data_IF_930000009309
#
_entry.id   IF_930000009309
#
_cell.length_a   1.000
_cell.length_b   1.000
_cell.length_c   1.000
_cell.angle_alpha   90.00
_cell.angle_beta   90.00
_cell.angle_gamma   90.00
#
_symmetry.space_group_name_H-M   'P 1'
#
loop_
_entity.id
_entity.type
_entity.pdbx_description
1 polymer ?
#
# COMPACT_ATOMS: atom_id res chain seq x y z
N UNK A 1 -39.72 10.13 14.25
CA UNK A 1 -38.57 10.98 13.83
C UNK A 1 -38.24 11.50 13.02
N UNK A 2 -38.64 12.82 12.76
CA UNK A 2 -38.86 13.78 11.31
C UNK A 2 -37.90 14.55 11.34
N UNK A 3 -36.41 14.42 10.81
CA UNK A 3 -35.32 15.62 10.64
C UNK A 3 -36.41 16.74 9.79
N UNK A 4 -36.11 18.00 10.27
CA UNK A 4 -36.77 19.05 9.60
C UNK A 4 -36.22 19.47 8.36
N UNK A 5 -36.55 19.17 7.07
CA UNK A 5 -36.16 19.32 5.58
C UNK A 5 -35.23 20.67 5.68
N UNK A 6 -35.80 21.62 6.65
CA UNK A 6 -34.70 23.04 6.55
C UNK A 6 -33.11 23.00 6.91
N UNK A 7 -32.61 21.45 7.77
CA UNK A 7 -31.70 21.34 7.95
C UNK A 7 -30.45 21.15 6.47
N UNK A 8 -30.93 20.49 6.18
CA UNK A 8 -30.41 19.82 4.46
C UNK A 8 -30.30 20.71 3.60
N UNK A 9 -31.01 21.53 3.18
CA UNK A 9 -30.49 22.81 2.50
C UNK A 9 -29.82 23.97 2.78
N UNK A 10 -29.69 24.22 4.31
CA UNK A 10 -28.54 24.98 4.80
C UNK A 10 -27.33 24.27 4.73
N UNK A 11 -27.46 23.12 5.06
CA UNK A 11 -26.21 22.31 4.71
C UNK A 11 -25.37 22.44 3.37
N UNK A 12 -26.19 21.75 2.36
CA UNK A 12 -25.87 22.82 0.80
C UNK A 12 -25.84 24.09 1.29
N UNK A 13 -26.67 24.83 1.07
CA UNK A 13 -26.11 26.16 0.92
C UNK A 13 -24.52 26.72 1.14
N UNK A 14 -24.62 26.31 2.97
CA UNK A 14 -23.32 26.08 3.28
C UNK A 14 -21.87 25.37 2.59
N UNK A 15 -22.15 24.40 1.50
CA UNK A 15 -21.05 23.45 1.04
C UNK A 15 -20.51 24.31 -0.58
N UNK A 16 -21.80 25.37 -0.44
CA UNK A 16 -21.82 25.76 -2.25
C UNK A 16 -21.61 27.62 -2.17
N UNK A 17 -21.62 27.83 -1.23
CA UNK A 17 -20.42 29.17 -0.50
C UNK A 17 -19.16 29.35 -0.28
N UNK A 18 -18.45 27.87 -0.45
CA UNK A 18 -16.96 28.09 -0.54
C UNK A 18 -16.36 28.81 -2.08
N UNK A 19 -15.81 29.45 -1.30
CA UNK A 19 -15.56 30.50 -3.33
C UNK A 19 -14.60 29.64 -3.62
N UNK A 20 -13.95 28.24 -3.47
CA UNK A 20 -13.03 27.55 -4.22
C UNK A 20 -14.22 26.46 -4.59
N UNK A 21 -14.97 26.20 -4.29
CA UNK A 21 -16.21 25.04 -4.87
C UNK A 21 -16.53 26.03 -6.41
N UNK A 22 -16.75 27.20 -6.33
CA UNK A 22 -17.37 27.83 -7.24
C UNK A 22 -16.23 27.91 -8.29
N UNK A 23 -15.39 28.36 -8.16
CA UNK A 23 -14.41 28.46 -9.16
C UNK A 23 -14.04 27.11 -9.58
N UNK A 24 -13.75 25.45 -9.01
CA UNK A 24 -14.12 24.35 -9.62
C UNK A 24 -15.10 24.55 -10.34
N UNK A 25 -16.22 24.55 -10.17
CA UNK A 25 -17.64 23.98 -11.05
C UNK A 25 -17.58 24.99 -12.13
N UNK A 26 -17.40 25.97 -11.98
CA UNK A 26 -17.49 27.52 -13.05
C UNK A 26 -16.09 26.66 -14.19
N UNK A 27 -15.21 26.21 -13.59
CA UNK A 27 -14.06 25.42 -14.66
C UNK A 27 -14.90 24.02 -15.30
N UNK A 28 -15.15 23.42 -14.52
CA UNK A 28 -15.93 22.25 -14.91
C UNK A 28 -17.16 22.18 -16.44
N UNK A 29 -17.83 23.40 -16.11
CA UNK A 29 -18.72 23.92 -16.98
C UNK A 29 -18.38 24.25 -18.20
N UNK A 30 -17.22 25.21 -17.92
CA UNK A 30 -16.26 25.76 -19.12
C UNK A 30 -15.93 24.63 -19.64
N UNK A 31 -15.26 23.90 -19.14
CA UNK A 31 -14.70 22.96 -19.87
C UNK A 31 -15.60 21.82 -20.65
N UNK A 32 -16.90 21.36 -20.02
CA UNK A 32 -18.01 21.02 -20.23
C UNK A 32 -18.77 21.38 -21.77
N UNK A 33 -18.98 22.55 -21.73
CA UNK A 33 -19.22 23.62 -22.62
C UNK A 33 -18.28 23.49 -23.88
N UNK A 34 -17.12 23.63 -24.01
CA UNK A 34 -15.66 23.80 -24.75
C UNK A 34 -15.63 22.08 -25.47
N UNK A 35 -16.20 21.47 -24.63
CA UNK A 35 -15.94 19.57 -25.10
C UNK A 35 -17.58 19.57 -26.23
N UNK A 36 -18.75 20.29 -25.81
CA UNK A 36 -19.74 19.61 -26.34
C UNK A 36 -19.84 20.91 -28.03
N UNK A 37 -19.29 21.96 -27.52
CA UNK A 37 -19.06 22.73 -29.02
C UNK A 37 -17.99 22.43 -30.22
N UNK A 38 -17.53 21.58 -29.61
CA UNK A 38 -15.89 21.11 -30.64
C UNK A 38 -16.62 19.78 -31.17
N UNK A 39 -17.39 19.28 -30.35
CA UNK A 39 -17.88 17.71 -31.41
C UNK A 39 -19.22 18.12 -31.78
N UNK A 40 -20.25 19.40 -31.92
CA UNK A 40 -20.97 19.97 -32.84
C UNK A 40 -19.98 20.60 -33.86
N UNK A 41 -18.80 21.10 -34.00
CA UNK A 41 -18.54 21.94 -34.88
C UNK A 41 -17.29 20.66 -35.90
N UNK A 42 -17.04 19.36 -35.12
CA UNK A 42 -16.56 18.13 -35.66
C UNK A 42 -17.64 17.41 -36.41
N UNK A 43 -18.44 16.89 -35.96
CA UNK A 43 -19.80 16.52 -36.25
C UNK A 43 -20.27 17.31 -37.71
N UNK A 44 -20.51 18.38 -37.65
CA UNK A 44 -20.96 19.65 -39.04
C UNK A 44 -19.75 19.36 -40.08
N UNK A 45 -18.09 19.24 -39.37
CA UNK A 45 -17.14 19.26 -40.28
C UNK A 45 -17.20 17.74 -41.47
N UNK A 46 -17.10 17.10 -40.55
CA UNK A 46 -17.29 15.35 -41.28
C UNK A 46 -18.45 15.30 -42.12
N UNK A 47 -19.46 16.18 -41.81
CA UNK A 47 -20.52 16.01 -43.00
C UNK A 47 -19.89 16.47 -44.60
N UNK A 48 -19.01 17.35 -44.21
CA UNK A 48 -18.16 18.66 -45.30
C UNK A 48 -16.81 17.77 -46.16
N UNK A 49 -16.44 16.80 -45.31
CA UNK A 49 -15.22 16.40 -45.37
C UNK A 49 -15.18 15.00 -46.42
N UNK A 50 -16.27 14.36 -46.98
CA UNK A 50 -16.21 12.96 -47.91
C UNK A 50 -15.24 13.31 -49.20
N UNK A 51 -15.75 14.96 -49.61
CA UNK A 51 -15.22 15.42 -50.54
C UNK A 51 -13.22 15.51 -50.77
N UNK A 52 -12.87 15.57 -49.56
CA UNK A 52 -11.38 16.13 -49.50
C UNK A 52 -10.48 15.34 -49.24
N UNK A 53 -9.23 15.82 -50.16
CA UNK A 53 -8.01 14.62 -49.95
C UNK A 53 -7.54 13.90 -48.78
N UNK A 54 -7.73 12.81 -48.35
CA UNK A 54 -6.95 11.89 -47.19
C UNK A 54 -5.99 12.72 -46.09
N UNK A 55 -5.05 13.21 -47.15
CA UNK A 55 -4.15 14.16 -46.75
C UNK A 55 -4.61 15.47 -46.09
N UNK A 56 -5.55 16.24 -46.42
CA UNK A 56 -6.30 17.48 -45.91
C UNK A 56 -6.82 16.79 -44.41
N UNK A 57 -7.68 15.72 -44.59
CA UNK A 57 -8.38 15.15 -43.48
C UNK A 57 -7.47 14.90 -42.26
N UNK A 58 -6.57 14.60 -41.94
CA UNK A 58 -5.35 13.95 -41.09
C UNK A 58 -4.85 15.05 -40.87
N UNK A 59 -4.36 16.18 -41.18
CA UNK A 59 -4.27 17.67 -40.93
C UNK A 59 -5.38 18.43 -39.98
N UNK A 60 -6.70 18.29 -40.45
CA UNK A 60 -7.39 18.63 -39.58
C UNK A 60 -7.65 18.01 -38.66
N UNK A 61 -7.37 16.52 -38.49
CA UNK A 61 -7.81 16.02 -36.73
C UNK A 61 -6.76 16.25 -36.04
N UNK A 62 -5.42 16.37 -36.44
CA UNK A 62 -3.55 16.66 -35.75
C UNK A 62 -4.37 17.71 -35.12
N UNK A 63 -4.98 18.84 -35.55
CA UNK A 63 -5.03 20.46 -35.54
C UNK A 63 -5.91 20.15 -34.26
N UNK A 64 -7.22 19.76 -34.31
CA UNK A 64 -8.23 19.07 -33.30
C UNK A 64 -7.60 18.92 -32.05
N UNK A 65 -7.09 17.71 -32.17
CA UNK A 65 -6.39 16.95 -30.63
C UNK A 65 -5.25 17.72 -30.06
N UNK A 66 -4.62 18.55 -31.28
CA UNK A 66 -3.69 19.45 -30.46
C UNK A 66 -4.44 20.64 -30.15
N UNK A 67 -5.34 20.92 -30.31
CA UNK A 67 -6.38 22.28 -29.66
C UNK A 67 -6.88 21.60 -28.52
N UNK A 68 -7.71 19.97 -28.14
CA UNK A 68 -8.52 20.02 -27.43
C UNK A 68 -7.63 19.03 -26.27
N UNK A 69 -6.36 18.78 -26.59
CA UNK A 69 -4.97 18.08 -25.81
C UNK A 69 -4.92 18.89 -24.80
N UNK A 70 -4.59 20.26 -24.64
CA UNK A 70 -4.37 21.18 -23.78
C UNK A 70 -5.12 21.82 -22.98
N UNK A 71 -6.55 21.91 -23.16
CA UNK A 71 -7.44 21.79 -21.77
C UNK A 71 -7.91 20.74 -21.39
N UNK A 72 -7.65 19.33 -21.46
CA UNK A 72 -7.41 18.16 -21.07
C UNK A 72 -6.34 17.94 -19.85
N UNK A 73 -5.16 18.68 -20.15
CA UNK A 73 -3.97 18.42 -19.47
C UNK A 73 -4.23 19.88 -18.18
N UNK A 74 -4.55 20.73 -18.15
CA UNK A 74 -5.29 21.51 -17.58
C UNK A 74 -6.28 20.93 -16.71
N UNK A 75 -7.02 20.61 -16.87
CA UNK A 75 -8.35 19.60 -16.52
C UNK A 75 -7.58 18.84 -15.25
N UNK A 76 -7.41 17.62 -16.15
CA UNK A 76 -7.45 16.84 -15.19
C UNK A 76 -5.84 17.40 -13.90
N UNK A 77 -4.82 18.15 -14.19
CA UNK A 77 -4.19 18.95 -13.61
C UNK A 77 -4.52 19.45 -11.80
N UNK A 78 -5.90 20.32 -12.37
CA UNK A 78 -6.78 21.08 -11.70
C UNK A 78 -7.46 19.65 -10.64
N UNK A 79 -8.17 18.52 -11.35
CA UNK A 79 -9.10 17.72 -10.28
C UNK A 79 -7.72 16.82 -9.22
N UNK A 80 -6.89 17.06 -9.47
CA UNK A 80 -5.46 16.01 -8.91
C UNK A 80 -5.45 17.31 -7.85
N UNK A 81 -5.27 18.31 -7.76
CA UNK A 81 -5.31 19.35 -6.64
C UNK A 81 -6.28 19.43 -5.23
N UNK A 82 -7.34 18.85 -6.24
CA UNK A 82 -8.90 18.76 -5.55
C UNK A 82 -8.73 17.70 -4.14
N UNK A 83 -7.83 16.92 -4.74
CA UNK A 83 -7.53 15.37 -3.96
C UNK A 83 -6.90 15.83 -2.36
N UNK A 84 -5.93 17.46 -2.91
CA UNK A 84 -5.28 18.09 -1.62
C UNK A 84 -6.56 18.56 -0.45
N UNK A 85 -7.37 18.95 -0.63
CA UNK A 85 -8.57 19.42 0.36
C UNK A 85 -9.76 18.65 1.07
N UNK A 86 -9.44 17.09 0.51
CA UNK A 86 -10.42 16.41 1.56
C UNK A 86 -9.25 15.86 2.38
N UNK A 87 -8.25 15.88 2.91
CA UNK A 87 -7.33 16.13 3.67
C UNK A 87 -7.59 15.90 5.24
N UNK A 88 -8.03 15.33 6.50
CA UNK A 88 -8.59 15.67 7.69
C UNK A 88 -7.46 16.60 8.22
N UNK A 89 -8.38 17.56 8.88
CA UNK A 89 -7.81 19.00 9.25
C UNK A 89 -7.32 18.71 10.55
N UNK A 90 -5.92 18.53 11.21
CA UNK A 90 -5.28 19.08 12.45
C UNK A 90 -5.38 20.30 13.15
N UNK A 91 -6.00 19.93 14.22
CA UNK A 91 -5.96 21.05 15.56
C UNK A 91 -5.14 20.35 16.80
N UNK A 92 -4.21 21.99 16.57
CA UNK A 92 -3.27 22.07 17.77
C UNK A 92 -4.42 21.63 19.40
N UNK A 93 -3.60 20.60 20.29
CA UNK A 93 -3.61 20.63 21.36
C UNK A 93 -4.29 21.75 22.25
N UNK A 94 -2.86 22.41 21.77
CA UNK A 94 -2.44 23.67 23.32
C UNK A 94 -3.89 25.07 22.64
N UNK A 95 -3.79 25.21 21.92
CA UNK A 95 -4.38 26.76 21.43
C UNK A 95 -5.63 26.34 20.31
N UNK A 96 -5.62 24.79 20.08
CA UNK A 96 -6.93 24.47 19.10
C UNK A 96 -6.67 25.57 17.97
N UNK A 97 -5.99 25.89 17.37
CA UNK A 97 -5.92 26.38 15.79
C UNK A 97 -5.43 25.82 15.25
N UNK A 98 -5.75 25.50 13.93
CA UNK A 98 -5.84 24.64 12.42
C UNK A 98 -4.22 24.73 12.64
N UNK A 99 -3.63 23.20 12.21
CA UNK A 99 -2.07 23.33 11.79
C UNK A 99 -1.66 23.00 9.98
N UNK A 100 -0.81 23.87 10.02
CA UNK A 100 -0.46 23.93 8.73
C UNK A 100 0.44 23.07 8.35
N UNK A 101 0.09 22.26 6.82
CA UNK A 101 0.87 21.28 6.43
C UNK A 101 2.58 22.37 5.77
N UNK A 102 3.83 22.03 6.18
CA UNK A 102 4.51 22.71 5.72
C UNK A 102 5.08 22.58 3.94
N UNK A 103 5.59 22.65 3.67
CA UNK A 103 6.10 22.22 2.25
C UNK A 103 7.00 21.46 2.09
N UNK A 104 7.11 20.20 1.33
CA UNK A 104 7.83 19.24 1.65
C UNK A 104 9.79 19.49 1.63
N UNK A 105 9.90 20.41 0.61
CA UNK A 105 11.27 21.04 0.83
C UNK A 105 11.72 21.60 2.40
N UNK A 106 10.65 22.15 3.24
CA UNK A 106 11.07 22.40 4.63
C UNK A 106 11.07 21.24 5.47
N UNK A 107 10.42 20.22 5.18
CA UNK A 107 9.96 18.97 6.19
C UNK A 107 11.22 18.15 5.70
N UNK A 108 11.75 18.18 4.70
CA UNK A 108 13.31 17.54 4.60
C UNK A 108 14.25 17.82 5.18
N UNK A 109 14.39 18.96 5.59
CA UNK A 109 15.18 19.31 5.80
C UNK A 109 15.32 18.89 7.62
N UNK A 110 14.34 18.21 8.17
CA UNK A 110 14.02 17.72 9.72
C UNK A 110 14.12 16.37 9.76
N UNK A 111 14.19 15.47 8.27
CA UNK A 111 14.32 13.80 7.62
C UNK A 111 15.84 13.58 7.59
N UNK A 112 16.18 12.54 8.72
CA UNK A 112 17.44 11.57 8.66
C UNK A 112 17.40 11.51 7.36
N UNK A 113 19.31 11.19 7.11
CA UNK A 113 19.58 10.55 5.97
C UNK A 113 18.48 9.21 5.25
N UNK A 114 18.69 8.24 6.49
CA UNK A 114 17.95 7.08 5.90
C UNK A 114 16.19 7.29 5.45
N UNK A 115 15.27 8.28 6.49
CA UNK A 115 14.09 8.88 5.73
C UNK A 115 13.97 9.06 4.38
N UNK A 116 15.27 9.92 4.55
CA UNK A 116 14.84 10.52 2.86
C UNK A 116 14.90 9.14 1.70
N UNK A 117 16.27 8.44 2.01
CA UNK A 117 15.82 7.59 1.04
C UNK A 117 14.67 6.77 1.04
N UNK A 118 14.56 6.51 2.10
CA UNK A 118 13.28 5.54 2.24
C UNK A 118 11.67 6.30 1.74
N UNK A 119 11.92 7.65 2.11
CA UNK A 119 10.39 8.84 1.00
C UNK A 119 10.79 8.72 0.16
N UNK A 120 11.95 8.84 -1.02
CA UNK A 120 12.34 8.66 -2.47
C UNK A 120 12.31 7.12 -3.04
N UNK A 121 11.99 6.47 -2.37
CA UNK A 121 12.42 5.11 -2.62
C UNK A 121 10.10 4.84 -2.24
N UNK A 122 9.51 5.73 -2.19
CA UNK A 122 8.44 5.37 -2.03
C UNK A 122 7.81 3.97 -0.72
N UNK A 123 8.66 3.86 0.17
CA UNK A 123 8.89 2.98 0.99
C UNK A 123 8.04 3.63 2.08
N UNK A 124 8.08 4.77 2.45
CA UNK A 124 7.87 5.36 3.50
C UNK A 124 6.59 6.63 2.26
N UNK A 125 5.72 7.54 3.17
CA UNK A 125 5.00 8.38 3.33
C UNK A 125 5.41 9.63 4.35
N UNK A 126 6.21 10.72 4.34
CA UNK A 126 5.91 11.66 5.51
C UNK A 126 5.35 12.46 5.25
N UNK A 127 4.61 12.98 6.36
CA UNK A 127 3.99 14.22 6.45
C UNK A 127 4.38 14.86 7.54
N UNK A 128 4.21 16.13 7.56
CA UNK A 128 3.93 17.52 8.46
C UNK A 128 3.41 18.03 9.06
N UNK A 129 3.05 18.77 10.13
CA UNK A 129 2.38 19.90 10.44
C UNK A 129 2.43 20.78 11.46
N UNK A 130 2.52 22.09 11.58
CA UNK A 130 3.13 22.68 12.71
C UNK A 130 1.87 24.19 12.81
N UNK A 131 1.55 24.40 14.29
CA UNK A 131 1.12 25.21 14.65
C UNK A 131 1.87 26.99 14.73
N UNK A 132 0.75 27.64 14.00
CA UNK A 132 1.30 28.67 13.49
C UNK A 132 1.89 29.98 14.57
N UNK A 133 1.16 29.49 15.80
CA UNK A 133 0.76 30.58 17.17
C UNK A 133 1.34 29.42 17.70
N UNK A 134 2.02 28.13 18.30
CA UNK A 134 2.82 27.19 18.81
C UNK A 134 3.99 27.09 18.97
N UNK A 135 4.26 27.04 17.42
CA UNK A 135 5.99 26.26 16.75
C UNK A 135 6.92 26.94 17.13
N UNK A 136 6.65 28.15 17.73
CA UNK A 136 8.23 28.89 18.20
C UNK A 136 8.23 28.83 19.40
N UNK A 137 7.81 27.76 20.24
CA UNK A 137 8.02 27.53 21.94
C UNK A 137 8.61 26.16 21.77
N UNK A 138 8.49 25.40 20.46
CA UNK A 138 9.70 24.37 20.53
C UNK A 138 10.45 23.92 19.91
N UNK A 139 11.59 22.94 20.16
CA UNK A 139 12.79 22.69 19.70
C UNK A 139 12.84 21.99 18.21
N UNK A 140 11.68 21.44 18.03
CA UNK A 140 11.50 21.28 16.89
C UNK A 140 9.56 21.58 16.33
N UNK A 141 9.76 22.78 15.36
CA UNK A 141 8.41 22.83 15.17
C UNK A 141 7.15 22.39 14.56
N UNK A 142 7.77 21.47 14.16
CA UNK A 142 6.90 20.58 13.41
C UNK A 142 6.66 18.84 14.18
N UNK A 143 4.95 18.73 13.26
CA UNK A 143 4.32 17.31 13.96
C UNK A 143 4.66 16.33 12.85
N UNK A 144 5.71 15.14 12.83
CA UNK A 144 5.54 14.44 12.16
C UNK A 144 5.30 13.06 12.04
N UNK A 145 4.71 12.87 10.76
CA UNK A 145 3.96 11.78 10.85
C UNK A 145 4.31 10.90 9.44
N UNK A 146 4.93 9.49 9.83
CA UNK A 146 5.42 8.61 9.02
C UNK A 146 4.24 7.18 8.62
N UNK A 147 4.05 7.49 7.54
CA UNK A 147 2.83 6.36 6.64
C UNK A 147 3.87 5.39 6.00
N UNK A 148 3.51 3.84 6.16
CA UNK A 148 3.92 2.90 4.98
C UNK A 148 3.35 2.95 4.05
N UNK A 149 4.37 3.11 3.06
CA UNK A 149 4.17 2.61 1.35
C UNK A 149 3.36 1.56 1.19
N UNK A 150 3.41 1.24 -0.38
CA UNK A 150 2.79 0.24 -0.66
C UNK A 150 3.81 -0.88 -0.31
N UNK A 151 3.31 -1.89 0.87
CA UNK A 151 3.69 -2.93 0.86
C UNK A 151 4.20 -3.75 0.26
N UNK A 152 3.29 -4.16 -1.03
CA UNK A 152 3.65 -5.14 -2.18
C UNK A 152 4.69 -5.03 -2.83
N UNK A 153 5.61 -3.71 -3.20
CA UNK A 153 6.23 -3.71 -3.93
C UNK A 153 8.08 -4.02 -2.58
N UNK A 154 7.76 -5.21 -1.58
CA UNK A 154 8.79 -6.10 -0.99
C UNK A 154 9.75 -4.66 -0.24
N UNK A 155 9.39 -3.72 0.00
CA UNK A 155 10.08 -3.20 1.17
C UNK A 155 10.21 -3.75 2.91
N UNK A 156 11.48 -3.59 2.93
CA UNK A 156 11.55 -4.15 4.32
C UNK A 156 12.66 -3.24 5.19
N UNK A 157 12.81 -2.95 6.50
CA UNK A 157 13.57 -3.18 7.42
C UNK A 157 15.22 -3.11 7.24
N UNK A 158 16.18 -2.37 7.26
CA UNK A 158 17.73 -2.47 7.06
C UNK A 158 17.78 -2.80 8.54
N UNK A 159 18.69 -4.00 9.33
CA UNK A 159 19.35 -3.73 10.23
C UNK A 159 20.34 -2.73 11.03
N UNK A 160 20.67 -2.59 10.03
CA UNK A 160 21.71 -1.04 10.44
C UNK A 160 21.52 0.27 9.89
N UNK A 161 20.53 0.40 9.09
CA UNK A 161 19.83 2.09 9.18
C UNK A 161 18.69 2.40 9.98
N UNK A 162 17.64 1.11 10.63
CA UNK A 162 16.73 0.88 11.16
C UNK A 162 15.43 1.60 9.96
N UNK A 163 15.69 1.38 9.08
CA UNK A 163 14.57 2.49 8.38
C UNK A 163 13.94 1.21 6.98
N UNK A 164 13.00 1.64 6.19
CA UNK A 164 12.20 1.00 5.23
C UNK A 164 13.20 1.05 3.83
N UNK A 165 14.85 0.95 4.30
CA UNK A 165 15.35 1.19 2.72
C UNK A 165 16.00 -0.04 2.02
N UNK A 166 15.09 -1.19 2.68
CA UNK A 166 15.84 -2.68 2.14
C UNK A 166 15.12 -2.87 0.94
N UNK A 167 15.16 -3.35 -0.22
CA UNK A 167 14.60 -4.16 -1.41
C UNK A 167 14.85 -5.25 -0.86
N UNK A 168 13.74 -6.03 -1.77
CA UNK A 168 13.75 -7.71 -1.79
C UNK A 168 13.74 -7.73 -3.04
N UNK A 169 14.80 -8.57 -3.77
CA UNK A 169 14.47 -9.42 -4.82
C UNK A 169 14.52 -10.99 -4.86
N UNK A 170 13.16 -11.85 -5.41
CA UNK A 170 13.34 -12.85 -5.35
C UNK A 170 13.84 -13.77 -6.73
N UNK A 171 14.52 -14.48 -7.13
CA UNK A 171 14.73 -15.08 -7.98
C UNK A 171 14.36 -16.39 -7.65
N UNK A 172 13.74 -17.38 -8.75
CA UNK A 172 13.64 -18.47 -8.50
C UNK A 172 14.69 -19.33 -9.21
N UNK A 173 15.57 -20.25 -8.68
CA UNK A 173 15.90 -21.21 -8.99
C UNK A 173 15.99 -22.21 -9.18
N UNK A 174 15.00 -23.09 -8.37
CA UNK A 174 14.04 -24.15 -9.46
C UNK A 174 12.58 -24.08 -9.00
N UNK A 175 12.11 -24.35 -10.39
CA UNK A 175 10.35 -24.30 -10.22
C UNK A 175 9.89 -25.11 -9.07
N UNK A 176 8.88 -25.04 -8.53
CA UNK A 176 8.32 -26.33 -7.52
C UNK A 176 7.39 -26.59 -8.90
N UNK A 177 7.20 -28.09 -8.69
CA UNK A 177 6.07 -29.53 -9.18
C UNK A 177 4.91 -29.74 -8.30
N UNK A 178 4.45 -30.74 -8.88
CA UNK A 178 3.41 -31.78 -7.70
C UNK A 178 4.62 -32.28 -6.88
N UNK A 179 5.56 -33.02 -7.46
CA UNK A 179 6.23 -33.95 -6.60
C UNK A 179 8.00 -33.40 -6.10
N UNK A 180 8.01 -32.44 -6.63
CA UNK A 180 9.54 -31.92 -5.68
C UNK A 180 9.28 -30.34 -5.50
N UNK A 181 9.74 -29.86 -4.18
CA UNK A 181 9.89 -28.75 -3.77
C UNK A 181 10.70 -27.78 -5.04
N UNK A 182 10.18 -26.66 -5.03
CA UNK A 182 11.14 -25.50 -5.69
C UNK A 182 12.07 -24.74 -4.67
N UNK A 183 12.92 -23.52 -5.48
CA UNK A 183 13.59 -22.93 -4.37
C UNK A 183 13.57 -21.41 -4.88
N UNK A 184 13.75 -20.73 -4.01
CA UNK A 184 14.13 -19.19 -4.75
C UNK A 184 15.31 -18.95 -3.55
N UNK A 185 15.86 -18.03 -4.12
CA UNK A 185 16.78 -17.39 -3.84
C UNK A 185 16.63 -15.55 -3.66
N UNK A 186 16.48 -15.10 -2.53
CA UNK A 186 16.43 -13.67 -2.16
C UNK A 186 17.54 -12.82 -1.92
N UNK A 187 17.74 -12.05 -2.68
CA UNK A 187 18.77 -10.79 -3.04
C UNK A 187 18.17 -9.77 -2.16
N UNK A 188 18.48 -9.48 -0.69
CA UNK A 188 18.18 -8.08 0.02
C UNK A 188 19.33 -6.99 -0.14
N UNK A 189 19.00 -6.13 -0.71
CA UNK A 189 19.97 -4.89 -0.84
C UNK A 189 19.34 -3.61 -0.35
N UNK A 190 20.32 -3.03 0.56
CA UNK A 190 20.11 -1.17 1.63
C UNK A 190 20.16 -0.52 0.23
N UNK A 191 19.43 0.29 0.14
CA UNK A 191 19.63 1.48 -0.53
C UNK A 191 20.20 2.98 0.32
N UNK A 192 20.30 2.75 1.53
CA UNK A 192 21.05 3.46 2.56
C UNK A 192 22.43 3.49 2.46
N UNK A 193 22.59 2.40 2.72
CA UNK A 193 23.82 1.56 3.49
C UNK A 193 24.45 0.64 2.47
N UNK A 194 25.57 -0.14 2.87
CA UNK A 194 26.01 -1.12 2.30
C UNK A 194 25.60 -2.67 2.61
N UNK A 195 24.71 -2.56 3.67
CA UNK A 195 23.69 -3.76 3.88
C UNK A 195 23.54 -4.57 2.37
N UNK A 196 23.80 -5.81 2.97
CA UNK A 196 23.56 -6.72 1.54
C UNK A 196 23.47 -8.19 2.07
N UNK A 197 22.19 -8.73 2.03
CA UNK A 197 21.93 -10.45 2.66
C UNK A 197 21.47 -11.16 1.23
N UNK A 198 22.29 -12.52 1.13
CA UNK A 198 21.40 -13.59 0.13
C UNK A 198 21.21 -15.02 0.83
N UNK A 199 20.07 -15.38 0.81
CA UNK A 199 19.40 -16.54 1.32
C UNK A 199 18.95 -17.47 0.30
N UNK A 200 18.37 -18.34 0.36
CA UNK A 200 17.96 -19.23 0.14
C UNK A 200 16.43 -19.93 0.38
N UNK A 201 15.25 -20.53 0.14
CA UNK A 201 14.17 -20.77 1.08
C UNK A 201 13.51 -21.52 0.11
N UNK A 202 13.12 -22.67 0.25
CA UNK A 202 12.17 -23.37 -0.08
C UNK A 202 10.69 -22.86 -0.59
N UNK A 203 10.58 -23.35 -1.66
CA UNK A 203 9.02 -23.09 -2.42
C UNK A 203 8.18 -24.95 -2.24
N UNK A 204 7.07 -24.81 -1.69
CA UNK A 204 6.17 -25.82 -1.32
C UNK A 204 6.28 -26.68 -2.68
N UNK A 205 5.82 -27.70 -3.01
CA UNK A 205 4.98 -28.10 -4.23
C UNK A 205 4.08 -27.70 -4.40
N UNK A 206 3.51 -27.31 -5.71
CA UNK A 206 2.76 -27.34 -6.01
C UNK A 206 1.23 -28.25 -5.61
N UNK A 207 0.53 -27.93 -4.82
CA UNK A 207 -1.06 -28.85 -4.93
C UNK A 207 -1.85 -28.87 -5.97
N UNK A 208 -1.93 -30.06 -6.58
CA UNK A 208 -3.08 -30.03 -7.80
C UNK A 208 -4.14 -30.31 -7.07
N UNK A 209 -4.97 -28.66 -6.89
CA UNK A 209 -6.34 -29.09 -6.91
C UNK A 209 -6.82 -29.13 -8.33
N UNK A 210 -6.74 -30.31 -8.27
CA UNK A 210 -8.00 -31.23 -9.05
C UNK A 210 -9.41 -31.36 -8.30
N UNK A 211 -10.53 -30.44 -8.49
CA UNK A 211 -11.65 -30.88 -8.21
C UNK A 211 -12.18 -32.01 -7.17
N UNK A 212 -12.47 -32.43 -6.40
CA UNK A 212 -12.46 -33.39 -5.63
C UNK A 212 -13.52 -33.16 -5.41
N UNK A 213 -15.00 -32.95 -5.60
CA UNK A 213 -16.18 -33.48 -5.87
C UNK A 213 -16.41 -34.42 -6.50
N UNK A 214 -15.88 -35.91 -5.94
CA UNK A 214 -16.53 -37.69 -6.06
C UNK A 214 -16.72 -37.69 -4.36
N UNK A 215 -17.97 -38.19 -4.74
CA UNK A 215 -18.58 -38.72 -3.20
C UNK A 215 -17.50 -39.16 -1.95
N UNK A 216 -17.37 -39.07 -1.05
CA UNK A 216 -17.81 -39.89 0.44
C UNK A 216 -16.68 -40.47 1.03
N UNK A 217 -15.53 -40.80 0.18
CA UNK A 217 -13.90 -41.29 0.43
C UNK A 217 -12.74 -40.17 1.03
N UNK A 218 -12.70 -40.12 2.52
CA UNK A 218 -11.65 -39.09 2.99
C UNK A 218 -10.52 -39.97 2.62
N UNK A 219 -10.01 -39.47 1.59
CA UNK A 219 -8.85 -39.66 1.68
C UNK A 219 -7.80 -38.71 2.85
N UNK A 220 -7.12 -39.71 3.55
CA UNK A 220 -6.64 -39.25 4.94
C UNK A 220 -5.06 -39.18 5.03
N UNK A 221 -4.37 -38.36 5.99
CA UNK A 221 -3.35 -37.79 5.91
C UNK A 221 -1.84 -37.98 5.20
N UNK A 222 -1.96 -38.98 3.88
CA UNK A 222 -0.53 -39.70 2.99
C UNK A 222 -0.38 -38.94 2.46
N UNK A 223 -0.90 -37.95 1.83
CA UNK A 223 -0.14 -36.65 0.64
C UNK A 223 0.63 -35.88 1.48
N UNK A 224 0.40 -35.42 2.37
CA UNK A 224 1.65 -34.66 3.35
C UNK A 224 2.64 -35.31 3.70
N UNK A 225 2.60 -36.69 4.24
CA UNK A 225 3.75 -37.90 4.72
C UNK A 225 4.57 -37.84 3.12
N UNK A 226 3.96 -37.61 1.70
CA UNK A 226 5.04 -38.16 0.94
C UNK A 226 6.26 -37.10 0.13
N UNK A 227 5.35 -35.64 0.48
CA UNK A 227 6.37 -34.67 0.59
C UNK A 227 7.57 -34.46 1.85
N UNK A 228 7.19 -34.64 2.65
CA UNK A 228 8.18 -34.97 4.00
C UNK A 228 8.79 -36.33 3.95
N UNK A 229 8.93 -36.96 2.88
CA UNK A 229 9.66 -38.62 2.84
C UNK A 229 11.08 -37.99 1.92
N UNK A 230 11.31 -36.95 1.23
CA UNK A 230 11.86 -36.59 0.08
C UNK A 230 13.01 -35.97 1.05
N UNK A 231 13.19 -35.63 1.62
CA UNK A 231 14.32 -34.86 2.58
C UNK A 231 15.16 -35.94 2.94
N UNK A 232 16.72 -35.46 2.01
CA UNK A 232 17.84 -36.12 2.91
C UNK A 232 18.14 -35.22 3.78
N UNK A 233 18.35 -35.77 4.65
CA UNK A 233 18.67 -35.00 6.43
C UNK A 233 20.09 -34.32 6.31
N UNK A 234 20.39 -33.07 6.27
CA UNK A 234 21.56 -32.11 6.74
C UNK A 234 21.09 -32.15 8.07
N UNK A 235 21.92 -32.87 8.86
CA UNK A 235 22.31 -32.63 10.02
C UNK A 235 21.50 -31.93 11.06
N UNK A 236 21.28 -33.31 12.40
CA UNK A 236 21.03 -32.98 13.72
C UNK A 236 20.34 -34.55 14.25
N UNK A 237 21.56 -35.25 14.96
CA UNK A 237 21.41 -36.77 15.41
C UNK A 237 20.79 -36.53 16.12
N UNK A 238 20.82 -38.26 16.98
CA UNK A 238 20.42 -39.21 17.87
C UNK A 238 18.85 -39.45 17.77
N UNK A 239 18.78 -40.94 17.57
CA UNK A 239 18.53 -41.76 18.60
C UNK A 239 17.76 -42.04 19.51
N UNK A 240 16.96 -42.68 19.57
CA UNK A 240 16.86 -44.22 19.36
C UNK A 240 15.59 -45.00 19.46
N UNK A 241 15.06 -46.07 18.96
CA UNK A 241 13.75 -47.17 19.06
C UNK A 241 13.40 -46.98 20.26
N UNK A 242 12.07 -47.63 20.15
CA UNK A 242 11.31 -48.31 21.53
C UNK A 242 9.90 -48.09 21.56
N UNK A 243 9.22 -49.28 21.37
CA UNK A 243 7.93 -49.81 21.00
C UNK A 243 7.44 -49.87 22.80
N UNK A 244 6.11 -50.31 22.24
CA UNK A 244 5.35 -50.95 23.05
C UNK A 244 3.86 -50.36 23.45
N UNK A 245 2.84 -51.63 22.74
CA UNK A 245 1.96 -52.80 23.52
C UNK A 245 1.53 -52.23 25.22
N UNK A 246 0.17 -52.65 24.85
CA UNK A 246 -0.31 -52.54 25.96
C UNK A 246 -0.21 -53.11 27.45
N UNK A 247 -0.56 -52.43 28.90
CA UNK A 247 -1.53 -53.14 29.80
C UNK A 247 -0.85 -53.31 31.27
N UNK A 248 -1.46 -52.76 32.34
CA UNK A 248 -1.58 -52.98 33.16
C UNK A 248 -0.83 -52.24 34.78
N UNK A 249 -2.25 -51.71 35.26
CA UNK A 249 -2.62 -51.53 36.74
C UNK A 249 -1.12 -51.05 37.77
N UNK A 250 -1.91 -50.78 38.76
CA UNK A 250 -1.24 -50.59 40.48
C UNK A 250 -0.12 -49.46 40.75
N UNK A 251 -0.72 -48.16 41.06
CA UNK A 251 -0.38 -48.06 42.53
C UNK A 251 0.24 -46.77 42.93
N UNK A 252 0.33 -46.11 43.49
CA UNK A 252 1.06 -45.68 44.64
C UNK A 252 1.42 -44.05 44.47
N UNK A 253 0.94 -43.10 45.18
CA UNK A 253 1.32 -41.93 45.80
C UNK A 253 2.22 -41.20 45.40
N UNK A 254 1.89 -39.58 45.84
CA UNK A 254 2.95 -38.81 46.16
C UNK A 254 2.98 -37.16 45.17
N UNK A 255 2.24 -36.61 46.21
CA UNK A 255 2.65 -35.04 45.84
C UNK A 255 3.41 -33.92 45.46
N UNK A 256 2.73 -32.88 44.48
CA UNK A 256 3.70 -31.63 44.65
C UNK A 256 3.81 -30.74 43.61
N UNK A 257 3.04 -29.98 43.47
CA UNK A 257 2.93 -28.47 43.10
C UNK A 257 3.02 -28.63 41.02
N UNK A 258 2.67 -27.25 40.26
CA UNK A 258 2.46 -26.17 40.80
C UNK A 258 2.96 -24.78 39.88
N UNK A 259 2.04 -24.57 38.93
CA UNK A 259 2.48 -23.32 38.14
C UNK A 259 2.90 -23.29 36.55
N UNK A 260 2.55 -23.09 35.62
CA UNK A 260 1.77 -21.33 35.77
C UNK A 260 2.19 -21.26 34.27
N UNK A 261 0.35 -21.06 33.79
CA UNK A 261 0.27 -20.33 32.05
C UNK A 261 1.18 -19.05 32.33
N UNK A 262 1.34 -18.91 30.85
CA UNK A 262 2.01 -17.92 30.18
C UNK A 262 2.07 -17.05 28.93
N UNK A 263 0.54 -16.76 28.91
CA UNK A 263 -0.13 -15.90 28.07
C UNK A 263 0.98 -14.93 27.77
N UNK A 264 1.00 -13.56 26.64
CA UNK A 264 1.77 -13.11 26.28
C UNK A 264 2.21 -11.80 24.87
N UNK A 265 1.05 -11.74 23.99
CA UNK A 265 0.98 -10.20 24.46
C UNK A 265 2.23 -9.61 23.30
N UNK A 266 1.76 -9.32 21.72
CA UNK A 266 1.17 -8.08 21.76
C UNK A 266 1.52 -7.06 22.17
N UNK A 267 2.00 -6.11 21.04
CA UNK A 267 2.45 -4.64 21.47
C UNK A 267 3.33 -4.27 20.08
N UNK A 268 2.19 -3.23 19.67
CA UNK A 268 2.42 -2.43 18.53
C UNK A 268 2.77 -0.99 19.55
N UNK A 269 3.53 -0.38 19.36
CA UNK A 269 4.31 0.45 20.07
C UNK A 269 4.39 2.20 19.25
N UNK A 270 3.26 2.96 18.46
CA UNK A 270 3.10 4.21 18.08
C UNK A 270 3.51 5.62 19.19
N UNK A 271 4.76 5.71 18.98
CA UNK A 271 5.08 6.62 20.07
C UNK A 271 4.32 8.09 19.41
N UNK A 272 3.85 9.18 20.35
CA UNK A 272 2.81 9.76 20.52
C UNK A 272 3.99 11.28 20.35
N UNK A 273 4.24 11.69 19.31
CA UNK A 273 5.74 13.37 19.96
C UNK A 273 4.90 14.01 18.63
#
# INVERSE_FOLDING_TARGET
MFLSLPSFILYYLSVFNHPILIKILLKTIIFGLTVVLCLLLFGNLLSILPNFDIQLQWLVIISIAMLLGFPLSNFFGNLFNLTGYLWPQYYCKKCHHRMISPSKKILEIYLSFPEKVAEQLGSIKVKGWYCPHCSLTFKIPFHIRRYLGDRSKGFDYCPNCQELTLIKHKKILYEPTCWSPGKYRIVCHCRCCNYREEREEIIPCLVSHRDYTVGNYYFGPWFSELCRSLHPSLGGGGGDSGGDVDGGDRGGGGDGGGGGGGDSGGGGGGSDF
#
